data_IF_339220027973
#
_entry.id   IF_339220027973
#
_cell.length_a   1.000
_cell.length_b   1.000
_cell.length_c   1.000
_cell.angle_alpha   90.00
_cell.angle_beta   90.00
_cell.angle_gamma   90.00
#
_symmetry.space_group_name_H-M   'P 1'
#
loop_
_entity.id
_entity.type
_entity.pdbx_description
1 polymer ?
#
# COMPACT_ATOMS: atom_id res chain seq x y z
N UNK A 1 6.38 27.93 -6.11
CA UNK A 1 6.20 26.79 -7.07
C UNK A 1 6.73 25.80 -6.48
N UNK A 2 7.36 24.85 -5.46
CA UNK A 2 7.11 24.08 -4.78
C UNK A 2 6.13 23.61 -3.96
N UNK A 3 4.87 24.19 -3.80
CA UNK A 3 3.32 24.00 -3.47
C UNK A 3 2.79 23.23 -4.39
N UNK A 4 2.78 23.97 -5.76
CA UNK A 4 2.23 22.84 -6.67
C UNK A 4 2.58 21.67 -6.78
N UNK A 5 3.79 21.56 -7.13
CA UNK A 5 4.41 20.69 -7.29
C UNK A 5 4.10 19.06 -6.30
N UNK A 6 4.24 19.52 -5.03
CA UNK A 6 3.57 18.78 -4.28
C UNK A 6 1.74 18.22 -4.13
N UNK A 7 1.26 19.18 -4.36
CA UNK A 7 -0.32 19.26 -4.97
C UNK A 7 -0.70 18.26 -5.60
N UNK A 8 0.27 18.33 -6.94
CA UNK A 8 -0.39 17.22 -7.83
C UNK A 8 0.08 16.01 -8.27
N UNK A 9 1.38 15.42 -6.84
CA UNK A 9 1.85 14.12 -6.22
C UNK A 9 0.59 13.76 -5.85
N UNK A 10 -0.03 14.13 -4.98
CA UNK A 10 -0.90 13.61 -4.10
C UNK A 10 -2.44 13.32 -4.89
N UNK A 11 -2.64 14.51 -5.41
CA UNK A 11 -3.88 14.42 -6.83
C UNK A 11 -3.53 13.00 -7.48
N UNK A 12 -2.15 12.76 -8.34
CA UNK A 12 -1.86 11.51 -8.87
C UNK A 12 -1.96 10.24 -8.08
N UNK A 13 -1.24 10.49 -7.24
CA UNK A 13 -1.02 9.16 -6.11
C UNK A 13 -2.76 8.60 -5.81
N UNK A 14 -3.35 9.69 -5.50
CA UNK A 14 -5.16 9.03 -5.37
C UNK A 14 -5.68 8.65 -6.23
N UNK A 15 -5.87 8.96 -7.33
CA UNK A 15 -6.54 8.88 -8.45
C UNK A 15 -5.65 7.30 -8.89
N UNK A 16 -4.50 7.07 -8.79
CA UNK A 16 -4.08 5.74 -9.01
C UNK A 16 -4.64 4.70 -7.94
N UNK A 17 -4.40 5.39 -6.89
CA UNK A 17 -4.87 4.81 -5.43
C UNK A 17 -6.16 4.05 -5.41
N UNK A 18 -7.10 4.95 -6.51
CA UNK A 18 -8.48 4.54 -6.64
C UNK A 18 -8.58 3.77 -7.36
N UNK A 19 -8.23 3.86 -8.86
CA UNK A 19 -7.66 3.05 -10.04
C UNK A 19 -7.68 1.28 -9.36
N UNK A 20 -6.44 1.73 -8.84
CA UNK A 20 -6.26 0.32 -8.02
C UNK A 20 -6.68 -0.59 -7.46
N UNK A 21 -7.50 0.20 -5.98
CA UNK A 21 -8.47 -0.59 -5.58
C UNK A 21 -9.77 -1.21 -6.28
N UNK A 22 -10.00 -0.12 -7.33
CA UNK A 22 -11.37 -0.58 -8.13
C UNK A 22 -10.95 -2.09 -8.88
N UNK A 23 -9.68 -2.18 -9.48
CA UNK A 23 -9.49 -3.00 -9.91
C UNK A 23 -9.32 -4.35 -9.15
N UNK A 24 -8.83 -4.19 -7.78
CA UNK A 24 -8.35 -4.98 -6.99
C UNK A 24 -9.59 -5.44 -5.97
N UNK A 25 -10.78 -4.79 -6.18
CA UNK A 25 -11.87 -5.26 -5.11
C UNK A 25 -12.54 -7.00 -4.87
N UNK A 26 -11.91 -7.74 -5.47
CA UNK A 26 -12.28 -8.82 -5.24
C UNK A 26 -11.13 -9.67 -4.25
N UNK A 27 -9.94 -8.94 -3.93
CA UNK A 27 -9.67 -8.84 -2.66
C UNK A 27 -9.88 -9.82 -1.24
N UNK A 28 -10.08 -10.67 -0.62
CA UNK A 28 -10.42 -10.85 0.67
C UNK A 28 -10.12 -9.60 1.65
N UNK A 29 -10.35 -9.51 3.20
CA UNK A 29 -9.85 -8.99 3.90
C UNK A 29 -8.55 -8.72 4.18
N UNK A 30 -8.00 -9.85 3.94
CA UNK A 30 -6.44 -9.88 4.09
C UNK A 30 -5.92 -9.11 3.19
N UNK A 31 -6.16 -9.44 1.90
CA UNK A 31 -5.67 -8.43 0.87
C UNK A 31 -5.79 -6.89 0.77
N UNK A 32 -6.66 -6.46 1.65
CA UNK A 32 -7.39 -5.14 1.90
C UNK A 32 -6.27 -4.63 3.14
N UNK A 33 -6.23 -5.34 3.92
CA UNK A 33 -5.08 -5.01 5.14
C UNK A 33 -3.85 -4.76 4.41
N UNK A 34 -3.33 -5.78 3.26
CA UNK A 34 -2.29 -5.58 2.90
C UNK A 34 -2.17 -4.40 2.13
N UNK A 35 -2.80 -3.99 1.03
CA UNK A 35 -3.16 -2.93 0.21
C UNK A 35 -3.06 -1.40 1.57
N UNK A 36 -3.89 -1.59 2.38
CA UNK A 36 -3.65 -0.17 3.40
C UNK A 36 -2.25 -0.18 3.88
N UNK A 37 -1.41 -1.49 4.19
CA UNK A 37 0.17 -1.31 4.77
C UNK A 37 0.92 -0.90 4.04
N UNK A 38 0.57 -1.40 2.72
CA UNK A 38 1.61 -0.75 1.75
C UNK A 38 1.00 0.66 1.31
N UNK A 39 -0.13 1.26 1.32
CA UNK A 39 -0.17 2.52 1.28
C UNK A 39 0.42 2.91 2.48
N UNK A 40 0.22 3.03 3.56
CA UNK A 40 0.77 3.88 4.77
C UNK A 40 2.47 3.76 4.30
N UNK A 41 3.28 2.67 4.33
CA UNK A 41 4.28 2.26 4.14
C UNK A 41 5.41 3.15 2.78
N UNK A 42 4.67 3.10 1.34
CA UNK A 42 4.98 4.04 0.49
C UNK A 42 5.12 5.60 0.65
N UNK A 43 3.93 6.22 1.39
CA UNK A 43 3.52 7.37 1.62
C UNK A 43 4.38 7.79 2.90
N UNK A 44 4.49 7.33 3.88
CA UNK A 44 4.86 7.80 5.04
C UNK A 44 6.19 7.27 5.95
N UNK A 45 6.19 6.02 4.84
CA UNK A 45 8.18 5.58 5.32
C UNK A 45 7.95 4.87 6.45
N UNK A 46 6.62 4.09 6.86
CA UNK A 46 6.45 4.18 8.65
C UNK A 46 6.93 1.88 8.29
N UNK A 47 7.82 1.97 8.29
CA UNK A 47 8.80 0.46 8.85
C UNK A 47 7.81 -0.02 9.31
N UNK A 48 7.13 -0.15 10.59
CA UNK A 48 6.28 -1.20 11.08
C UNK A 48 5.00 -1.32 10.28
N UNK A 49 4.46 -0.54 9.36
CA UNK A 49 3.58 -0.65 8.08
C UNK A 49 3.87 -1.88 6.88
N UNK A 50 5.73 -1.66 6.46
CA UNK A 50 5.82 -2.83 5.76
C UNK A 50 5.95 -3.76 6.32
N UNK A 51 6.25 -3.99 7.84
CA UNK A 51 6.20 -5.52 8.58
C UNK A 51 5.03 -5.92 8.08
N UNK A 52 3.88 -5.18 8.82
CA UNK A 52 2.38 -5.46 8.40
C UNK A 52 2.23 -6.36 7.09
N UNK A 53 2.14 -5.60 5.72
CA UNK A 53 2.32 -5.78 4.59
C UNK A 53 3.06 -7.80 4.27
N UNK A 54 4.26 -7.07 4.45
CA UNK A 54 5.15 -8.48 4.78
C UNK A 54 4.16 -9.80 5.16
N UNK A 55 4.14 -9.84 6.61
CA UNK A 55 2.94 -10.61 7.49
C UNK A 55 1.73 -10.79 6.75
N UNK A 56 1.29 -9.73 6.20
CA UNK A 56 0.01 -10.22 5.35
C UNK A 56 -0.10 -11.21 4.36
N UNK A 57 1.09 -10.78 3.76
CA UNK A 57 1.09 -11.40 2.53
C UNK A 57 2.04 -13.07 2.74
N UNK A 58 1.99 -13.41 3.64
CA UNK A 58 2.63 -14.60 4.35
C UNK A 58 1.98 -15.74 4.68
N UNK A 59 0.98 -14.83 5.61
CA UNK A 59 -0.10 -15.09 6.05
C UNK A 59 -1.37 -15.76 4.62
N UNK A 60 -1.52 -14.93 3.73
CA UNK A 60 -2.31 -14.87 2.62
C UNK A 60 -2.43 -16.20 2.10
N UNK A 61 -3.59 -16.58 1.38
CA UNK A 61 -3.83 -17.52 -0.27
C UNK A 61 -3.06 -17.46 -1.05
N UNK A 62 -2.42 -18.74 -1.89
CA UNK A 62 -1.60 -18.30 -3.03
C UNK A 62 -2.50 -17.34 -4.03
N UNK A 63 -3.77 -17.99 -4.27
CA UNK A 63 -4.82 -16.96 -4.96
C UNK A 63 -4.70 -15.36 -4.46
N UNK A 64 -4.76 -14.88 -2.93
CA UNK A 64 -4.49 -13.59 -2.45
C UNK A 64 -2.99 -13.13 -3.09
N UNK A 65 -2.25 -13.96 -2.94
CA UNK A 65 -0.79 -13.60 -3.05
C UNK A 65 -0.44 -12.64 -4.58
N UNK A 66 -0.83 -13.60 -5.69
CA UNK A 66 -0.71 -13.35 -6.68
C UNK A 66 -1.81 -11.78 -6.67
N UNK A 67 -2.75 -11.69 -6.28
CA UNK A 67 -3.20 -10.01 -6.23
C UNK A 67 -2.77 -9.39 -5.74
N UNK A 68 -1.72 -9.39 -4.67
CA UNK A 68 -1.19 -8.86 -3.94
C UNK A 68 0.59 -8.81 -4.33
N UNK A 69 0.63 -9.34 -5.25
CA UNK A 69 2.15 -8.95 -6.17
C UNK A 69 1.52 -8.16 -7.19
N UNK A 70 0.69 -8.35 -7.85
CA UNK A 70 -0.37 -7.39 -9.22
C UNK A 70 -0.57 -6.58 -8.33
N UNK A 71 -0.99 -6.04 -7.35
CA UNK A 71 -1.00 -4.57 -6.85
C UNK A 71 0.40 -4.24 -7.00
N UNK A 72 1.21 -4.54 -5.99
CA UNK A 72 2.82 -4.28 -6.04
C UNK A 72 3.74 -3.83 -7.38
N UNK A 73 3.28 -4.36 -8.61
CA UNK A 73 3.78 -4.42 -9.89
C UNK A 73 2.97 -3.01 -10.75
N UNK A 74 1.79 -2.70 -10.46
CA UNK A 74 0.86 -2.15 -11.01
C UNK A 74 1.60 -0.60 -10.38
N UNK A 75 2.06 -0.87 -8.99
CA UNK A 75 2.59 0.74 -8.39
C UNK A 75 3.94 0.65 -8.86
N UNK A 76 4.78 -0.25 -8.52
CA UNK A 76 5.85 -0.02 -9.36
C UNK A 76 5.89 0.32 -11.30
N UNK A 77 5.55 -0.23 -11.62
CA UNK A 77 5.24 0.18 -13.19
C UNK A 77 4.94 1.71 -13.30
N UNK A 78 3.86 2.64 -12.24
CA UNK A 78 3.47 3.92 -12.22
C UNK A 78 4.65 4.44 -11.20
N UNK A 79 5.47 4.20 -10.84
CA UNK A 79 6.11 4.74 -10.05
C UNK A 79 7.53 4.74 -11.21
N UNK A 80 7.54 4.13 -11.82
CA UNK A 80 8.65 4.50 -13.06
C UNK A 80 8.04 5.64 -14.01
N UNK A 81 6.99 5.41 -14.22
CA UNK A 81 6.43 5.99 -15.19
C UNK A 81 6.86 7.65 -14.75
N UNK A 82 6.56 8.33 -13.14
CA UNK A 82 7.23 9.22 -12.44
C UNK A 82 8.68 9.73 -12.43
N UNK A 83 9.09 10.59 -12.71
CA UNK A 83 10.38 11.36 -12.98
C UNK A 83 11.07 12.09 -11.76
N UNK A 84 10.58 11.18 -10.19
CA UNK A 84 10.76 11.55 -9.53
C UNK A 84 11.56 10.81 -8.17
N UNK A 85 12.87 11.63 -8.27
CA UNK A 85 14.00 10.42 -7.25
C UNK A 85 13.52 9.74 -6.43
N UNK A 86 12.57 10.55 -5.61
CA UNK A 86 12.16 10.02 -4.36
C UNK A 86 11.30 8.59 -4.30
N UNK A 87 10.74 8.33 -5.81
CA UNK A 87 10.06 7.27 -6.42
C UNK A 87 11.05 6.54 -6.64
N UNK A 88 11.99 6.29 -6.66
CA UNK A 88 13.36 5.52 -6.83
C UNK A 88 13.54 4.48 -6.01
N UNK A 89 13.64 5.11 -4.89
CA UNK A 89 14.13 4.39 -3.37
C UNK A 89 12.33 3.45 -3.38
N UNK A 90 11.52 3.83 -3.31
CA UNK A 90 10.07 3.43 -3.22
C UNK A 90 10.14 1.98 -4.30
N UNK A 91 10.31 2.24 -5.74
CA UNK A 91 10.21 1.46 -6.51
C UNK A 91 11.32 0.07 -6.33
N UNK A 92 12.71 0.08 -5.78
CA UNK A 92 13.39 -0.47 -5.02
C UNK A 92 12.97 -1.76 -4.29
N UNK A 93 11.99 -0.73 -3.14
CA UNK A 93 11.69 -1.67 -1.69
C UNK A 93 9.94 -2.26 -2.43
N UNK A 94 9.82 -1.45 -3.54
CA UNK A 94 8.43 -2.62 -4.25
C UNK A 94 8.83 -3.48 -4.98
N UNK A 95 9.91 -3.45 -5.32
CA UNK A 95 10.45 -4.76 -6.08
C UNK A 95 11.24 -6.02 -5.02
N UNK A 96 12.03 -5.73 -4.10
CA UNK A 96 12.23 -6.27 -2.82
C UNK A 96 11.04 -7.30 -2.51
N UNK A 97 9.96 -6.42 -2.16
CA UNK A 97 8.61 -6.70 -1.37
C UNK A 97 8.40 -7.64 -2.17
N UNK A 98 7.98 -7.40 -3.89
CA UNK A 98 6.98 -8.36 -4.70
C UNK A 98 7.82 -9.84 -5.33
N UNK A 99 9.63 -9.79 -4.74
CA UNK A 99 10.22 -11.06 -5.22
C UNK A 99 9.88 -11.85 -3.71
N UNK A 100 9.56 -11.00 -2.42
CA UNK A 100 9.65 -11.75 -1.34
C UNK A 100 8.01 -12.24 -1.20
N UNK A 101 7.21 -11.78 -2.30
CA UNK A 101 5.48 -12.57 -2.08
C UNK A 101 5.75 -13.31 -3.33
N UNK A 102 6.48 -13.40 -3.70
CA UNK A 102 6.46 -14.43 -5.44
C UNK A 102 7.77 -15.34 -5.10
N UNK A 103 8.44 -15.15 -3.99
CA UNK A 103 9.56 -16.14 -3.45
C UNK A 103 8.39 -17.49 -2.71
N UNK A 104 8.21 -18.37 -3.30
CA UNK A 104 8.29 -20.43 -2.53
C UNK A 104 7.15 -20.40 -1.69
N UNK A 105 6.47 -21.37 -1.16
CA UNK A 105 5.60 -21.49 -0.28
C UNK A 105 6.54 -21.22 1.15
N UNK A 106 6.10 -20.44 2.46
CA UNK A 106 6.61 -20.56 3.30
C UNK A 106 6.07 -21.09 4.05
N UNK A 107 7.03 -21.53 5.34
CA UNK A 107 6.89 -23.01 6.19
C UNK A 107 5.77 -21.74 7.25
N UNK A 108 5.05 -22.57 7.80
CA UNK A 108 4.45 -22.23 9.17
C UNK A 108 5.30 -21.73 10.43
N UNK A 109 6.89 -21.92 10.44
CA UNK A 109 7.63 -20.89 11.00
C UNK A 109 8.32 -19.92 10.26
N UNK A 110 8.25 -19.71 9.34
CA UNK A 110 8.47 -18.38 8.94
C UNK A 110 6.81 -17.73 8.68
N UNK A 111 5.88 -18.22 8.56
CA UNK A 111 4.73 -17.15 8.89
C UNK A 111 4.62 -16.72 10.61
N UNK A 112 5.27 -17.66 11.31
CA UNK A 112 5.47 -17.32 12.96
C UNK A 112 6.39 -16.41 13.37
N UNK A 113 7.75 -16.31 12.63
CA UNK A 113 8.81 -15.54 12.67
C UNK A 113 8.29 -14.40 12.18
N UNK A 114 7.46 -13.73 11.32
CA UNK A 114 6.69 -13.19 11.07
C UNK A 114 5.75 -11.95 11.66
N UNK A 115 4.73 -13.15 12.40
CA UNK A 115 4.19 -12.07 13.13
C UNK A 115 4.81 -11.89 14.70
N UNK A 116 5.84 -12.72 14.68
CA UNK A 116 6.63 -12.19 16.23
C UNK A 116 7.76 -10.97 16.15
N UNK A 117 8.18 -10.66 14.95
CA UNK A 117 8.54 -9.78 14.44
C UNK A 117 7.35 -8.17 14.27
N UNK A 118 6.31 -8.50 13.98
CA UNK A 118 5.06 -8.07 13.77
C UNK A 118 4.59 -7.10 15.00
N UNK A 119 4.58 -8.60 16.15
CA UNK A 119 4.56 -8.56 18.00
C UNK A 119 5.14 -7.59 18.03
N UNK A 120 6.31 -7.46 17.92
CA UNK A 120 7.47 -6.70 18.47
C UNK A 120 7.69 -5.16 17.88
N UNK A 121 7.21 -5.01 16.99
CA UNK A 121 7.37 -3.84 16.23
C UNK A 121 5.78 -3.11 16.76
N UNK A 122 4.84 -3.97 16.79
CA UNK A 122 3.57 -3.10 16.49
C UNK A 122 2.51 -4.14 16.85
N UNK A 123 1.91 -4.27 17.84
CA UNK A 123 1.51 -5.22 18.40
C UNK A 123 -0.34 -5.31 17.85
N UNK A 124 -0.45 -3.91 17.59
CA UNK A 124 -1.64 -3.28 17.02
C UNK A 124 -1.78 -3.59 15.96
N UNK A 125 -1.33 -3.77 15.15
CA UNK A 125 -1.00 -4.02 13.75
C UNK A 125 -1.41 -5.48 13.37
N UNK A 126 -0.12 -6.20 14.81
CA UNK A 126 -0.58 -7.92 14.61
C UNK A 126 -2.10 -8.63 15.11
N UNK A 127 -2.90 -7.49 15.95
CA UNK A 127 -4.21 -7.43 16.10
C UNK A 127 -4.90 -7.56 14.85
N UNK A 128 -4.69 -6.46 14.59
CA UNK A 128 -5.93 -6.20 13.34
C UNK A 128 -5.38 -7.08 12.49
N UNK A 129 -4.25 -7.76 11.99
CA UNK A 129 -3.74 -8.87 11.16
C UNK A 129 -4.85 -9.73 11.16
N UNK A 130 -4.67 -10.77 12.68
CA UNK A 130 -5.22 -11.65 13.00
C UNK A 130 -7.02 -11.33 12.87
N UNK A 131 -7.54 -10.47 12.90
CA UNK A 131 -8.99 -10.03 12.88
C UNK A 131 -9.08 -9.98 11.24
N UNK A 132 -8.23 -10.04 10.58
CA UNK A 132 -8.58 -9.14 8.95
C UNK A 132 -8.97 -7.76 9.25
N UNK A 133 -8.92 -6.99 10.16
CA UNK A 133 -9.10 -5.42 10.00
C UNK A 133 -8.63 -4.34 9.28
N UNK A 134 -8.79 -4.49 8.36
CA UNK A 134 -8.12 -3.80 7.50
C UNK A 134 -8.42 -1.82 7.70
N UNK A 135 -9.56 -1.40 8.19
CA UNK A 135 -10.03 -0.51 9.35
C UNK A 135 -9.23 -0.17 9.90
N UNK A 136 -7.91 -0.57 10.56
CA UNK A 136 -6.85 0.07 11.15
C UNK A 136 -6.16 1.23 10.85
N UNK A 137 -5.54 0.95 9.27
CA UNK A 137 -4.51 2.01 8.56
C UNK A 137 -5.55 3.47 8.52
N UNK A 138 -7.19 3.00 8.07
CA UNK A 138 -7.79 4.49 7.73
C UNK A 138 -8.36 4.88 9.25
N UNK A 139 -8.32 4.58 10.31
CA UNK A 139 -8.68 5.08 11.43
C UNK A 139 -7.16 5.72 12.24
N UNK A 140 -6.42 4.40 12.00
CA UNK A 140 -4.87 5.78 12.26
C UNK A 140 -4.51 6.44 11.42
N UNK A 141 -4.79 6.39 10.11
CA UNK A 141 -4.39 7.65 9.30
C UNK A 141 -5.41 8.13 8.42
N UNK A 142 -6.42 9.02 9.00
CA UNK A 142 -7.57 9.55 8.06
C UNK A 142 -7.26 10.48 7.30
N UNK A 143 -6.43 11.02 6.91
CA UNK A 143 -5.74 11.97 6.09
C UNK A 143 -5.59 11.43 4.61
N UNK A 144 -4.69 10.64 5.24
CA UNK A 144 -4.42 9.19 3.39
C UNK A 144 -5.64 8.39 3.12
N UNK A 145 -6.67 8.32 4.00
CA UNK A 145 -7.88 7.55 3.55
C UNK A 145 -8.91 8.31 3.38
N UNK A 146 -9.29 9.56 3.50
CA UNK A 146 -10.24 10.14 3.22
C UNK A 146 -10.41 10.75 1.62
N UNK A 147 -11.79 10.10 1.49
CA UNK A 147 -12.57 11.02 -0.07
C UNK A 147 -12.29 11.91 -0.36
N UNK A 148 -12.45 12.94 0.73
CA UNK A 148 -12.53 14.39 0.51
C UNK A 148 -11.36 15.19 -0.14
N UNK A 149 -10.19 14.52 0.01
CA UNK A 149 -8.82 15.14 -0.17
C UNK A 149 -8.55 14.54 -1.94
N UNK A 150 -9.54 13.68 -2.29
CA UNK A 150 -9.35 13.11 -3.81
C UNK A 150 -10.35 13.71 -4.68
N UNK A 151 -11.50 14.21 -4.14
CA UNK A 151 -12.48 15.00 -4.66
C UNK A 151 -12.22 16.44 -4.99
N UNK A 152 -11.41 16.73 -3.69
CA UNK A 152 -10.72 18.25 -4.19
C UNK A 152 -9.70 18.45 -5.20
N UNK A 153 -8.88 17.39 -4.87
CA UNK A 153 -7.85 17.37 -6.05
C UNK A 153 -8.47 17.29 -7.66
N UNK A 154 -9.40 16.75 -7.43
CA UNK A 154 -9.92 16.47 -9.08
C UNK A 154 -10.37 17.21 -9.63
N UNK A 155 -10.86 18.14 -8.32
CA UNK A 155 -11.91 19.27 -8.51
C UNK A 155 -10.86 20.51 -9.15
N UNK A 156 -9.90 20.27 -8.66
CA UNK A 156 -8.46 21.50 -9.28
C UNK A 156 -8.08 20.87 -10.04
N UNK A 157 -7.30 19.61 -10.57
CA UNK A 157 -7.66 19.02 -12.06
C UNK A 157 -8.06 19.61 -13.22
N UNK A 158 -9.48 19.32 -12.99
CA UNK A 158 -10.85 19.67 -14.05
C UNK A 158 -10.36 21.26 -14.67
N UNK A 159 -10.15 22.07 -13.07
CA UNK A 159 -10.28 22.87 -13.47
C UNK A 159 -9.28 24.11 -14.68
N UNK A 160 -7.68 23.09 -14.12
CA UNK A 160 -6.52 23.60 -14.52
C UNK A 160 -6.67 22.96 -15.88
N UNK A 161 -7.30 22.11 -16.65
CA UNK A 161 -7.62 21.21 -18.10
C UNK A 161 -8.48 22.42 -18.71
N UNK A 162 -9.17 23.16 -18.56
CA UNK A 162 -9.94 24.37 -19.05
C UNK A 162 -9.85 25.77 -18.88
N UNK A 163 -8.37 25.79 -18.55
CA UNK A 163 -8.08 27.41 -19.03
C UNK A 163 -6.52 27.02 -19.78
#
# INVERSE_FOLDING_TARGET
>A
MTGFIVAALIVVGGIVLYALRRMFRHGGRITKYFENAVTVYIWLGEEDARIAAVTAAKVAAKRQRKLMAGYLKLHAELSEISIIPEAQESIQTLRELIDDIEAKEWSIRDIMKAKDKLEASNPEYLRALNRADSGIFPRKYPRLFAAKSIRETAAIAKKMQSS
#
